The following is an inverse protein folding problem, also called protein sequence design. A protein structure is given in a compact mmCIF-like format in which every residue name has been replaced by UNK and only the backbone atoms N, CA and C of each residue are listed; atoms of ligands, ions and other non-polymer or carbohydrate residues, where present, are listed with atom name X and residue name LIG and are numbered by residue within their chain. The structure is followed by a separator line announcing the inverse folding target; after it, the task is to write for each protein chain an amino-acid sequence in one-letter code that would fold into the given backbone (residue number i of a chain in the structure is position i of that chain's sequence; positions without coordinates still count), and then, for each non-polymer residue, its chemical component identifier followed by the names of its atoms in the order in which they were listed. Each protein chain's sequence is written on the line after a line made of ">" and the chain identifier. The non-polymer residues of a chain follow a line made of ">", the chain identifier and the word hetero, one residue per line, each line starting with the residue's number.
data_IF_874486339787
#
_entry.id   IF_874486339787
#
_cell.length_a   1.000
_cell.length_b   1.000
_cell.length_c   1.000
_cell.angle_alpha   90.00
_cell.angle_beta   90.00
_cell.angle_gamma   90.00
#
_symmetry.space_group_name_H-M   'P 1'
#
loop_
_entity.id
_entity.type
_entity.pdbx_description
1 polymer ?
#
# COMPACT_ATOMS: atom_id res chain seq x y z
N UNK A 1 31.32 4.69 -13.20
CA UNK A 1 31.02 3.25 -13.11
C UNK A 1 30.75 3.26 -11.56
N UNK A 2 31.20 3.75 -10.46
CA UNK A 2 30.87 3.88 -9.00
C UNK A 2 29.25 4.02 -8.36
N UNK A 3 28.88 5.39 -9.18
CA UNK A 3 27.27 5.87 -9.23
C UNK A 3 26.43 4.96 -9.75
N UNK A 4 26.43 4.56 -10.77
CA UNK A 4 25.81 3.41 -11.44
C UNK A 4 25.57 2.27 -10.88
N UNK A 5 26.88 1.43 -9.94
CA UNK A 5 26.30 0.68 -8.97
C UNK A 5 25.67 0.99 -8.17
N UNK A 6 25.40 2.16 -7.34
CA UNK A 6 24.65 2.53 -6.25
C UNK A 6 23.14 2.44 -6.56
N UNK A 7 22.98 2.57 -7.43
CA UNK A 7 21.67 3.45 -8.67
C UNK A 7 21.22 1.52 -8.54
N UNK A 8 21.88 1.29 -9.03
CA UNK A 8 21.47 -0.53 -9.24
C UNK A 8 21.47 -1.15 -8.05
N UNK A 9 22.13 -1.24 -6.97
CA UNK A 9 22.29 -1.17 -5.40
C UNK A 9 20.44 -0.90 -4.83
N UNK A 10 20.09 0.35 -5.15
CA UNK A 10 19.25 0.73 -4.60
C UNK A 10 18.03 0.42 -5.28
N UNK A 11 17.91 -0.06 -6.31
CA UNK A 11 16.81 -0.60 -7.30
C UNK A 11 16.88 -1.67 -7.27
N UNK A 12 18.06 -2.84 -6.76
CA UNK A 12 18.13 -4.45 -6.50
C UNK A 12 17.59 -4.27 -4.76
N UNK A 13 17.40 -3.35 -4.22
CA UNK A 13 17.36 -3.43 -2.65
C UNK A 13 15.71 -2.89 -2.59
N UNK A 14 15.12 -1.96 -3.70
CA UNK A 14 13.72 -1.69 -3.54
C UNK A 14 12.82 -2.92 -4.30
N UNK A 15 13.41 -3.66 -5.41
CA UNK A 15 12.60 -5.02 -5.86
C UNK A 15 12.93 -6.03 -4.77
N UNK A 16 13.77 -5.86 -3.88
CA UNK A 16 13.67 -7.29 -2.82
C UNK A 16 13.29 -6.93 -1.68
N UNK A 17 12.99 -5.63 -1.63
CA UNK A 17 11.49 -4.73 -0.55
C UNK A 17 10.30 -5.41 -1.05
N UNK A 18 10.31 -5.33 -2.57
CA UNK A 18 8.78 -5.75 -3.03
C UNK A 18 9.00 -7.59 -3.38
N UNK A 19 9.78 -8.17 -2.80
CA UNK A 19 10.31 -9.62 -2.90
C UNK A 19 10.34 -10.52 -1.42
N UNK A 20 10.45 -9.09 -0.39
CA UNK A 20 10.14 -9.75 0.77
C UNK A 20 9.09 -10.35 1.13
N UNK A 21 8.36 -11.17 1.03
CA UNK A 21 6.96 -11.81 0.64
C UNK A 21 6.28 -10.98 1.26
N UNK A 22 4.71 -10.31 0.21
CA UNK A 22 4.30 -9.29 0.78
C UNK A 22 3.34 -9.94 1.58
N UNK A 23 3.34 -10.01 3.16
CA UNK A 23 1.87 -10.73 3.46
C UNK A 23 1.04 -9.91 3.25
N UNK A 24 0.38 -10.66 2.03
CA UNK A 24 -1.35 -10.28 1.81
C UNK A 24 -2.01 -10.48 2.65
N UNK A 25 -2.57 -11.10 3.66
CA UNK A 25 -3.32 -11.26 4.77
C UNK A 25 -2.97 -10.22 5.83
N UNK A 26 -1.64 -9.84 6.25
CA UNK A 26 -1.48 -8.87 7.45
C UNK A 26 -2.13 -7.26 6.22
N UNK A 27 -1.39 -7.00 5.48
CA UNK A 27 -1.77 -5.54 4.71
C UNK A 27 -3.34 -5.71 3.72
N UNK A 28 -4.07 -6.56 3.51
CA UNK A 28 -5.46 -6.46 3.72
C UNK A 28 -6.09 -6.26 4.44
N UNK A 29 -5.61 -6.60 5.17
CA UNK A 29 -5.97 -6.15 6.93
C UNK A 29 -5.78 -4.86 7.20
N UNK A 30 -4.55 -4.19 7.42
CA UNK A 30 -4.42 -3.27 7.44
C UNK A 30 -5.33 -2.11 6.39
N UNK A 31 -5.38 -2.47 5.52
CA UNK A 31 -6.33 -1.77 4.02
C UNK A 31 -7.66 -1.58 4.72
N UNK A 32 -7.77 -2.40 5.04
CA UNK A 32 -9.50 -2.41 5.50
C UNK A 32 -9.58 -1.38 6.86
N UNK A 33 -8.94 -2.03 7.89
CA UNK A 33 -8.68 -0.83 9.15
C UNK A 33 -8.91 0.78 8.55
N UNK A 34 -7.53 1.01 7.90
CA UNK A 34 -7.29 2.32 7.04
C UNK A 34 -8.72 2.65 6.47
N UNK A 35 -9.63 2.10 5.91
CA UNK A 35 -10.62 2.47 5.31
C UNK A 35 -11.68 2.76 6.65
N UNK A 36 -11.63 2.03 7.45
CA UNK A 36 -12.24 2.24 8.28
C UNK A 36 -12.27 3.55 9.42
N UNK A 37 -11.27 3.61 9.36
CA UNK A 37 -10.86 5.07 10.11
C UNK A 37 -10.62 6.21 9.38
N UNK A 38 -10.69 6.46 7.99
CA UNK A 38 -10.58 7.56 6.96
C UNK A 38 -12.18 7.53 6.60
N UNK A 39 -12.75 6.78 6.11
CA UNK A 39 -14.90 6.70 6.27
C UNK A 39 -15.42 7.82 7.05
N UNK A 40 -15.09 8.14 8.74
CA UNK A 40 -15.80 8.82 8.70
C UNK A 40 -14.98 9.99 9.00
N UNK A 41 -13.87 10.46 8.69
CA UNK A 41 -13.10 11.50 8.55
C UNK A 41 -13.65 12.19 7.44
N UNK A 42 -14.11 11.60 6.41
CA UNK A 42 -14.63 11.79 4.67
C UNK A 42 -15.90 12.31 4.77
N UNK A 43 -17.23 11.51 5.28
CA UNK A 43 -18.10 12.12 5.82
C UNK A 43 -17.88 13.70 6.62
N UNK A 44 -17.36 13.28 7.50
CA UNK A 44 -17.02 14.50 8.72
C UNK A 44 -16.86 15.92 8.08
N UNK A 45 -15.76 15.37 6.32
CA UNK A 45 -15.33 16.97 5.91
C UNK A 45 -14.43 17.44 6.32
N UNK A 46 -13.82 16.47 7.64
CA UNK A 46 -12.70 16.86 8.15
C UNK A 46 -11.08 16.81 7.23
N UNK A 47 -10.80 17.98 7.36
CA UNK A 47 -9.64 18.16 5.86
C UNK A 47 -8.23 17.45 5.67
N UNK A 48 -8.14 18.24 4.56
CA UNK A 48 -6.68 17.53 3.80
C UNK A 48 -5.35 17.21 4.75
N UNK A 49 -4.90 17.43 5.67
CA UNK A 49 -3.90 16.93 7.10
C UNK A 49 -4.19 15.78 7.23
N UNK A 50 -5.80 15.04 7.98
CA UNK A 50 -5.52 13.84 8.23
C UNK A 50 -5.81 12.79 6.95
N UNK A 51 -6.86 13.13 6.06
CA UNK A 51 -6.97 12.64 4.82
C UNK A 51 -5.43 12.53 3.79
N UNK A 52 -4.76 13.50 3.88
CA UNK A 52 -3.33 13.53 3.02
C UNK A 52 -2.54 12.73 3.68
N UNK A 53 -2.40 12.79 5.10
CA UNK A 53 -1.35 11.41 5.79
C UNK A 53 -1.79 10.13 4.93
N UNK A 54 -3.12 9.85 5.33
CA UNK A 54 -4.13 8.75 4.68
C UNK A 54 -4.02 8.78 3.31
N UNK A 55 -3.88 9.41 2.18
CA UNK A 55 -3.88 9.73 0.82
C UNK A 55 -2.48 8.73 0.42
N UNK A 56 -1.46 8.66 1.06
CA UNK A 56 0.16 7.95 0.97
C UNK A 56 -0.44 6.51 1.27
N UNK A 57 -1.28 6.24 2.33
CA UNK A 57 -1.89 4.93 3.12
C UNK A 57 -2.80 3.99 1.97
N UNK A 58 -3.45 4.98 1.97
CA UNK A 58 -4.57 5.10 0.46
C UNK A 58 -4.09 4.32 -0.54
N UNK A 59 -3.38 5.20 -1.50
CA UNK A 59 -2.74 4.78 -2.45
C UNK A 59 -2.04 3.39 -2.60
N UNK A 60 -1.07 3.05 -1.34
CA UNK A 60 -0.72 1.79 -1.06
C UNK A 60 -1.51 0.81 -1.19
N UNK A 61 -2.72 1.06 -0.56
CA UNK A 61 -3.91 0.33 -0.07
C UNK A 61 -4.28 -0.02 -1.89
N UNK A 62 -4.71 1.05 -2.34
CA UNK A 62 -5.38 0.82 -3.78
C UNK A 62 -3.96 0.14 -4.57
N UNK A 63 -2.51 0.18 -4.32
CA UNK A 63 -2.10 -0.95 -5.11
C UNK A 63 -1.71 -2.48 -5.06
N UNK A 64 -2.02 -2.49 -3.51
CA UNK A 64 -2.42 -3.77 -2.76
C UNK A 64 -3.66 -4.52 -3.01
N UNK A 65 -4.20 -4.21 -3.06
CA UNK A 65 -5.34 -4.83 -3.43
C UNK A 65 -5.60 -4.84 -4.89
N UNK A 66 -5.23 -4.25 -5.79
CA UNK A 66 -4.67 -4.68 -7.58
C UNK A 66 -4.21 -5.48 -7.43
N UNK A 67 -2.90 -4.97 -6.39
CA UNK A 67 -1.59 -6.82 -6.92
C UNK A 67 -2.49 -8.05 -6.47
N UNK A 68 -2.64 -7.76 -5.15
CA UNK A 68 -3.85 -8.96 -4.83
C UNK A 68 -4.83 -9.62 -5.74
N UNK A 69 -6.08 -9.26 -6.36
CA UNK A 69 -6.50 -9.13 -6.96
C UNK A 69 -6.10 -9.94 -8.69
N UNK A 70 -5.16 -9.61 -9.36
CA UNK A 70 -4.12 -10.18 -9.78
C UNK A 70 -3.53 -11.24 -9.47
N UNK A 71 -3.25 -11.78 -8.79
CA UNK A 71 -2.73 -12.42 -7.79
C UNK A 71 -3.39 -13.84 -7.58
N UNK A 72 -4.71 -13.19 -7.67
CA UNK A 72 -6.28 -14.34 -6.52
C UNK A 72 -6.21 -14.62 -5.57
N UNK A 73 -5.23 -14.01 -5.00
CA UNK A 73 -5.30 -13.97 -3.16
C UNK A 73 -6.48 -13.54 -2.85
N UNK A 74 -7.15 -14.71 -1.97
CA UNK A 74 -8.36 -15.18 -0.93
C UNK A 74 -8.18 -13.74 -0.41
N UNK A 75 -9.62 -12.86 -0.03
CA UNK A 75 -10.09 -11.98 0.36
C UNK A 75 -9.57 -10.90 -0.06
N UNK A 76 -9.14 -10.74 -1.19
CA UNK A 76 -8.73 -9.45 -1.87
C UNK A 76 -10.16 -8.87 -3.17
N UNK A 77 -10.94 -9.88 -3.37
CA UNK A 77 -12.13 -9.57 -4.19
C UNK A 77 -12.74 -8.65 -3.30
N UNK A 78 -13.25 -8.22 -2.28
CA UNK A 78 -14.46 -7.78 -1.59
C UNK A 78 -14.04 -6.51 -1.34
N UNK A 79 -13.56 -5.32 -2.43
CA UNK A 79 -13.23 -4.23 -1.92
C UNK A 79 -13.88 -3.68 -2.06
#
# INVERSE_FOLDING_TARGET
>A
MRMICLAMAMLALIASCADAAVDWQAELQRCRSLRENVAPLLQAGEGISAVGRSNRSVRRCIWIQRKAVRKRIPGAEAW
#
